data_IF_358596688892
#
_entry.id   IF_358596688892
#
_cell.length_a   1.000
_cell.length_b   1.000
_cell.length_c   1.000
_cell.angle_alpha   90.00
_cell.angle_beta   90.00
_cell.angle_gamma   90.00
#
_symmetry.space_group_name_H-M   'P 1'
#
loop_
_entity.id
_entity.type
_entity.pdbx_description
1 polymer ?
#
# COMPACT_ATOMS: atom_id res chain seq x y z
N UNK A 1 2.85 6.70 22.08
CA UNK A 1 3.76 5.92 21.72
C UNK A 1 2.76 5.22 20.21
N UNK A 2 3.31 4.84 19.49
CA UNK A 2 2.76 4.18 17.93
C UNK A 2 3.19 2.79 18.10
N UNK A 3 1.85 1.63 17.63
CA UNK A 3 2.54 0.39 17.46
C UNK A 3 2.79 0.11 16.08
N UNK A 4 3.93 0.30 15.44
CA UNK A 4 4.71 0.19 14.34
C UNK A 4 5.01 -1.35 13.28
N UNK A 5 4.44 -2.21 14.66
CA UNK A 5 4.47 -3.53 14.15
C UNK A 5 3.72 -4.50 14.45
N UNK A 6 2.38 -4.31 15.08
CA UNK A 6 1.18 -4.46 15.01
C UNK A 6 0.11 -4.46 14.02
N UNK A 7 -1.45 -4.76 13.98
CA UNK A 7 -2.31 -4.21 13.71
C UNK A 7 -2.77 -3.07 14.47
N UNK A 8 -3.66 -1.97 13.78
CA UNK A 8 -4.55 -0.78 14.01
C UNK A 8 -5.51 -0.77 13.50
N UNK A 9 -6.64 -0.09 14.39
CA UNK A 9 -7.73 0.56 13.72
C UNK A 9 -7.80 0.87 12.35
N UNK A 10 -6.53 1.89 11.94
CA UNK A 10 -6.38 2.78 10.39
C UNK A 10 -6.23 1.19 9.67
N UNK A 11 -5.49 -0.05 9.95
CA UNK A 11 -5.52 -0.88 8.75
C UNK A 11 -6.81 -1.34 8.33
N UNK A 12 -7.54 -1.81 9.69
CA UNK A 12 -9.00 -2.21 9.39
C UNK A 12 -9.57 -1.47 8.61
N UNK A 13 -9.69 -0.15 8.73
CA UNK A 13 -10.37 1.03 7.86
C UNK A 13 -9.89 1.10 6.81
N UNK A 14 -8.98 1.02 6.34
CA UNK A 14 -8.33 0.99 5.29
C UNK A 14 -8.64 -0.43 4.47
N UNK A 15 -7.94 -1.48 4.98
CA UNK A 15 -8.87 -2.76 4.09
C UNK A 15 -10.45 -2.89 4.33
N UNK A 16 -11.31 -2.11 4.96
CA UNK A 16 -12.41 -2.43 4.96
C UNK A 16 -12.62 -1.49 3.51
N UNK A 17 -12.35 -0.29 3.40
CA UNK A 17 -12.16 0.59 2.64
C UNK A 17 -11.82 -0.06 0.62
N UNK A 18 -11.07 -0.69 0.74
CA UNK A 18 -10.60 -1.18 -0.50
C UNK A 18 -11.56 -2.17 -0.67
N UNK A 19 -11.89 -3.38 0.37
CA UNK A 19 -13.04 -4.17 -0.20
C UNK A 19 -14.39 -3.36 -0.73
N UNK A 20 -14.68 -2.54 -0.22
CA UNK A 20 -15.88 -1.71 -0.42
C UNK A 20 -16.10 -0.98 -1.84
N UNK A 21 -14.71 -0.26 -2.31
CA UNK A 21 -14.34 0.26 -3.35
C UNK A 21 -14.50 -0.57 -4.54
N UNK A 22 -13.24 -1.83 -4.16
CA UNK A 22 -13.57 -2.91 -5.38
C UNK A 22 -15.06 -3.77 -5.44
N UNK A 23 -15.61 -3.37 -4.81
CA UNK A 23 -16.96 -4.04 -4.19
C UNK A 23 -18.17 -3.04 -4.96
N UNK A 24 -17.75 -1.73 -5.87
CA UNK A 24 -18.31 -0.95 -6.41
C UNK A 24 -19.10 -0.58 -5.68
N UNK A 25 -18.70 -0.39 -4.19
CA UNK A 25 -19.54 0.71 -3.29
C UNK A 25 -18.56 1.67 -2.58
N UNK A 26 -17.81 2.72 -4.36
CA UNK A 26 -17.03 3.72 -3.86
C UNK A 26 -17.10 4.50 -2.65
N UNK A 27 -18.27 5.06 -2.38
CA UNK A 27 -18.70 6.05 -1.54
C UNK A 27 -18.60 5.19 -0.12
N UNK A 28 -19.31 4.58 -0.03
CA UNK A 28 -18.90 3.75 1.68
C UNK A 28 -17.42 3.18 1.62
N UNK A 29 -16.92 2.86 0.85
CA UNK A 29 -14.80 3.22 0.74
C UNK A 29 -14.65 4.33 1.09
N UNK A 30 -15.18 5.50 0.56
CA UNK A 30 -14.66 6.76 0.96
C UNK A 30 -14.53 7.22 2.13
N UNK A 31 -16.14 6.56 2.79
CA UNK A 31 -16.33 6.86 4.02
C UNK A 31 -15.36 6.61 5.16
N UNK A 32 -14.94 4.98 4.93
CA UNK A 32 -13.86 4.22 5.72
C UNK A 32 -12.55 5.06 5.77
N UNK A 33 -12.46 5.34 4.62
CA UNK A 33 -10.97 6.74 4.66
C UNK A 33 -10.88 7.82 5.48
N UNK A 34 -12.55 8.66 5.48
CA UNK A 34 -13.21 9.48 6.09
C UNK A 34 -12.89 9.72 7.44
N UNK A 35 -13.38 8.52 8.20
CA UNK A 35 -13.22 8.24 9.67
C UNK A 35 -11.76 8.42 9.93
N UNK A 36 -10.58 8.04 9.28
CA UNK A 36 -9.49 7.88 9.74
C UNK A 36 -8.61 9.62 9.13
N UNK A 37 -8.90 9.93 7.93
CA UNK A 37 -7.98 11.24 7.73
C UNK A 37 -9.08 12.49 8.26
N UNK A 38 -10.19 12.36 8.78
CA UNK A 38 -10.88 13.38 9.53
C UNK A 38 -9.93 14.20 10.92
N UNK A 39 -9.28 13.40 11.03
CA UNK A 39 -8.19 12.94 12.42
C UNK A 39 -6.85 13.70 12.03
N UNK A 40 -6.33 13.51 10.72
CA UNK A 40 -4.82 13.57 10.31
C UNK A 40 -4.60 15.13 9.29
N UNK A 41 -5.82 15.94 9.22
CA UNK A 41 -5.33 16.62 8.05
C UNK A 41 -7.33 18.10 8.81
N UNK A 42 -5.82 19.26 8.91
CA UNK A 42 -6.94 20.82 9.37
C UNK A 42 -7.66 20.90 8.39
N UNK A 43 -9.01 21.30 8.50
CA UNK A 43 -10.27 21.91 7.73
C UNK A 43 -10.18 21.15 6.67
N UNK A 44 -10.56 19.78 7.13
CA UNK A 44 -10.50 18.10 5.75
C UNK A 44 -12.31 18.16 5.05
N UNK A 45 -11.87 18.39 3.96
CA UNK A 45 -13.44 17.90 3.06
C UNK A 45 -13.60 16.37 2.99
N UNK A 46 -14.79 15.57 3.41
CA UNK A 46 -14.83 14.59 3.49
C UNK A 46 -14.83 14.25 1.63
N UNK A 47 -14.01 13.03 1.48
CA UNK A 47 -13.89 12.35 0.46
C UNK A 47 -15.38 11.62 -0.41
N UNK A 48 -16.28 11.28 0.66
CA UNK A 48 -17.20 10.91 0.15
C UNK A 48 -18.39 11.49 -0.46
N UNK A 49 -18.30 12.81 -0.03
CA UNK A 49 -18.87 14.38 -0.53
C UNK A 49 -18.21 14.31 -1.92
N UNK A 50 -16.77 13.77 -2.16
CA UNK A 50 -16.63 14.72 -3.70
C UNK A 50 -17.07 13.58 -4.81
N UNK A 51 -18.02 14.35 -5.32
CA UNK A 51 -18.48 14.35 -6.71
C UNK A 51 -17.27 13.90 -7.95
N UNK A 52 -16.16 14.27 -7.75
CA UNK A 52 -15.27 13.99 -8.78
C UNK A 52 -14.95 12.39 -9.05
N UNK A 53 -15.04 11.67 -7.79
CA UNK A 53 -14.34 10.70 -7.61
C UNK A 53 -15.42 9.14 -7.75
N UNK A 54 -15.67 8.97 -9.13
CA UNK A 54 -16.85 7.98 -9.71
C UNK A 54 -16.30 7.14 -10.42
N UNK A 55 -15.01 6.48 -10.28
CA UNK A 55 -14.24 5.18 -10.37
C UNK A 55 -13.79 4.76 -9.44
N UNK A 56 -13.84 2.85 -9.79
CA UNK A 56 -12.81 2.24 -8.82
C UNK A 56 -11.51 2.78 -8.98
N UNK A 57 -10.96 2.84 -10.09
CA UNK A 57 -9.89 3.14 -10.14
C UNK A 57 -9.15 4.43 -9.38
N UNK A 58 -9.94 5.99 -9.78
CA UNK A 58 -10.17 6.90 -9.00
C UNK A 58 -10.17 6.82 -7.66
N UNK A 59 -11.08 6.02 -7.20
CA UNK A 59 -10.92 5.79 -5.52
C UNK A 59 -10.18 5.08 -5.07
N UNK A 60 -9.67 3.70 -5.67
CA UNK A 60 -8.23 3.22 -5.31
C UNK A 60 -6.71 4.15 -5.24
N UNK A 61 -6.98 5.07 -6.28
CA UNK A 61 -5.73 5.41 -6.02
C UNK A 61 -5.86 6.51 -4.52
N UNK A 62 -6.94 7.51 -4.34
CA UNK A 62 -7.13 7.72 -3.32
C UNK A 62 -6.74 7.18 -2.27
N UNK A 63 -6.88 6.10 -1.94
CA UNK A 63 -6.89 5.01 -1.04
C UNK A 63 -5.60 4.56 -0.74
N UNK A 64 -4.55 4.34 -1.51
CA UNK A 64 -3.02 3.72 -2.03
C UNK A 64 -2.28 4.78 -1.53
N UNK A 65 -2.61 6.61 -1.74
CA UNK A 65 -1.54 7.42 -1.68
C UNK A 65 -1.86 7.72 -0.15
N UNK A 66 -3.31 7.83 0.04
CA UNK A 66 -3.71 7.57 1.95
C UNK A 66 -3.05 6.97 2.92
N UNK A 67 -3.54 5.43 2.58
CA UNK A 67 -2.83 4.32 3.26
C UNK A 67 -1.26 4.87 3.22
N UNK A 68 -0.81 5.08 2.54
CA UNK A 68 0.98 5.24 2.07
C UNK A 68 1.25 6.02 3.01
N UNK A 69 0.59 7.35 3.40
CA UNK A 69 1.14 8.42 4.45
C UNK A 69 0.45 7.87 5.73
N UNK A 70 -0.40 7.04 6.16
CA UNK A 70 -0.79 6.63 7.27
C UNK A 70 -0.08 5.05 7.84
N UNK A 71 0.46 5.12 7.10
CA UNK A 71 1.32 3.57 7.13
C UNK A 71 2.56 3.67 6.93
N UNK A 72 3.15 5.21 7.46
CA UNK A 72 4.72 5.26 6.98
C UNK A 72 5.39 4.54 8.55
N UNK A 73 6.83 4.01 8.66
CA UNK A 73 7.48 3.44 9.02
C UNK A 73 6.46 2.06 9.70
N UNK A 74 5.76 1.18 8.70
CA UNK A 74 5.49 0.40 8.54
C UNK A 74 5.68 -0.78 7.58
N UNK A 75 5.37 -2.16 8.15
CA UNK A 75 5.67 -3.10 6.79
C UNK A 75 4.53 -2.99 5.88
N UNK A 76 3.55 -2.49 6.58
CA UNK A 76 2.22 -2.55 5.59
C UNK A 76 2.33 -1.89 4.10
N UNK A 77 3.31 -1.21 4.12
CA UNK A 77 3.38 -0.18 2.23
C UNK A 77 3.86 -1.03 1.96
N UNK A 78 4.84 -1.99 2.76
CA UNK A 78 5.90 -2.92 1.65
C UNK A 78 4.99 -3.86 1.38
N UNK A 79 4.05 -4.71 2.28
CA UNK A 79 2.81 -5.58 1.99
C UNK A 79 2.15 -5.73 0.80
N UNK A 80 1.26 -3.63 0.75
CA UNK A 80 0.58 -3.61 -0.07
C UNK A 80 0.59 -3.17 -1.15
N UNK A 81 1.99 -2.98 -1.79
CA UNK A 81 2.89 -2.43 -3.01
C UNK A 81 3.37 -4.06 -3.41
N UNK A 82 3.72 -5.10 -2.75
CA UNK A 82 3.61 -6.04 -3.23
C UNK A 82 2.94 -6.82 -3.60
N UNK A 83 1.65 -6.53 -3.12
CA UNK A 83 0.54 -7.23 -3.12
C UNK A 83 -0.15 -6.43 -4.53
N UNK A 84 -0.37 -4.89 -4.68
CA UNK A 84 -0.62 -4.41 -5.92
C UNK A 84 -0.26 -4.69 -7.16
N UNK A 85 1.25 -4.76 -6.89
CA UNK A 85 2.26 -5.43 -8.24
C UNK A 85 1.85 -6.61 -8.98
N UNK A 86 0.83 -7.60 -8.22
CA UNK A 86 0.09 -8.88 -8.94
C UNK A 86 -0.82 -7.94 -10.06
N UNK A 87 -1.51 -7.03 -9.40
CA UNK A 87 -2.61 -6.98 -10.17
C UNK A 87 -2.14 -5.58 -11.50
N UNK A 88 -2.75 -6.11 -12.47
CA UNK A 88 -2.39 -5.16 -13.55
C UNK A 88 -3.24 -3.91 -13.63
N UNK A 89 -3.90 -3.93 -12.85
CA UNK A 89 -5.08 -2.14 -12.70
C UNK A 89 -4.47 -1.57 -11.42
N UNK A 90 -3.53 -1.35 -10.79
CA UNK A 90 -2.89 -1.27 -9.53
C UNK A 90 -0.94 -1.31 -9.86
N UNK A 91 -0.51 -2.17 -10.40
CA UNK A 91 0.60 -2.25 -10.27
C UNK A 91 1.16 -0.81 -10.92
N UNK A 92 2.50 -0.56 -10.27
CA UNK A 92 3.50 0.44 -10.25
C UNK A 92 4.68 0.46 -9.93
N UNK A 93 5.50 1.07 -10.53
CA UNK A 93 7.51 1.54 -10.14
C UNK A 93 6.74 2.24 -8.74
N UNK A 94 7.39 1.77 -7.61
CA UNK A 94 8.35 2.77 -6.63
C UNK A 94 9.65 3.83 -7.12
N UNK A 95 8.85 4.98 -7.04
CA UNK A 95 10.60 5.66 -7.47
C UNK A 95 11.13 6.38 -6.06
N UNK A 96 11.80 6.90 -5.85
CA UNK A 96 12.63 7.39 -4.80
C UNK A 96 13.76 8.33 -5.66
N UNK A 97 13.69 10.13 -5.55
CA UNK A 97 14.50 10.52 -5.98
C UNK A 97 15.43 10.69 -5.03
N UNK A 98 16.68 10.52 -5.44
CA UNK A 98 17.92 11.03 -4.24
C UNK A 98 18.46 12.45 -4.97
N UNK A 99 18.74 13.57 -4.61
CA UNK A 99 19.30 14.59 -5.10
C UNK A 99 19.97 14.38 -6.61
N UNK A 100 21.62 14.35 -6.18
CA UNK A 100 22.42 14.37 -7.34
C UNK A 100 22.68 12.73 -7.79
N UNK A 101 21.97 11.62 -6.98
CA UNK A 101 22.02 10.25 -7.01
C UNK A 101 21.32 9.79 -8.53
N UNK A 102 20.27 10.94 -8.72
CA UNK A 102 19.15 10.53 -9.84
C UNK A 102 18.22 9.42 -9.03
N UNK A 103 17.11 8.56 -9.70
CA UNK A 103 15.63 7.74 -9.32
C UNK A 103 16.66 6.36 -8.69
N UNK A 104 16.37 5.79 -7.74
CA UNK A 104 16.34 4.71 -7.16
C UNK A 104 14.84 4.34 -7.65
N UNK A 105 14.52 3.04 -8.63
CA UNK A 105 13.60 2.40 -9.55
C UNK A 105 13.13 0.84 -8.88
N UNK A 106 11.78 0.39 -8.18
CA UNK A 106 11.93 -0.82 -7.97
C UNK A 106 10.48 -0.98 -8.89
N UNK A 107 10.45 -1.73 -9.98
CA UNK A 107 9.94 -2.17 -10.65
C UNK A 107 8.56 -3.16 -10.20
N UNK A 108 7.34 -3.47 -10.71
CA UNK A 108 6.55 -4.85 -10.37
C UNK A 108 7.13 -5.82 -10.35
N UNK A 109 8.50 -5.82 -11.35
CA UNK A 109 9.22 -7.46 -12.00
C UNK A 109 10.02 -7.60 -10.75
N UNK A 110 10.83 -6.68 -9.92
CA UNK A 110 11.90 -6.82 -9.82
C UNK A 110 11.94 -7.82 -8.55
N UNK A 111 12.59 -8.54 -8.52
CA UNK A 111 13.29 -9.96 -7.43
C UNK A 111 13.38 -9.52 -5.77
N UNK A 112 13.72 -7.64 -5.68
CA UNK A 112 13.93 -7.77 -4.59
C UNK A 112 12.73 -7.22 -3.57
N UNK A 113 11.38 -7.68 -4.26
CA UNK A 113 10.27 -7.79 -3.53
C UNK A 113 10.08 -9.08 -3.04
N UNK A 114 11.28 -10.34 -2.69
CA UNK A 114 11.01 -11.50 -1.91
C UNK A 114 12.11 -11.12 -1.72
N UNK A 115 12.24 -11.42 -0.49
CA UNK A 115 13.81 -11.76 0.82
C UNK A 115 14.42 -12.76 0.34
N UNK A 116 15.66 -12.58 0.03
CA UNK A 116 16.30 -14.40 -0.60
C UNK A 116 16.17 -15.34 0.87
N UNK A 117 16.34 -16.50 0.45
CA UNK A 117 16.72 -17.44 1.68
C UNK A 117 17.95 -16.97 2.38
N UNK A 118 18.14 -17.48 3.91
CA UNK A 118 19.43 -17.02 4.34
C UNK A 118 20.71 -17.91 3.78
N UNK A 119 21.63 -17.46 3.21
CA UNK A 119 22.93 -18.33 2.79
C UNK A 119 22.95 -19.66 3.11
N UNK A 120 23.04 -19.72 4.73
CA UNK A 120 23.10 -20.95 5.68
C UNK A 120 21.87 -21.86 5.69
N UNK A 121 20.72 -21.60 5.53
CA UNK A 121 19.91 -22.19 4.56
C UNK A 121 19.66 -23.14 3.48
N UNK A 122 20.54 -22.33 2.37
CA UNK A 122 20.62 -23.22 1.15
C UNK A 122 21.95 -23.72 1.47
N UNK A 123 22.48 -23.63 2.06
CA UNK A 123 23.91 -24.32 2.46
C UNK A 123 23.87 -25.85 3.20
N UNK A 124 22.84 -25.67 4.11
CA UNK A 124 22.54 -26.96 4.72
C UNK A 124 21.47 -27.75 4.07
N UNK A 125 20.59 -26.95 3.17
CA UNK A 125 19.62 -27.92 2.36
C UNK A 125 19.48 -27.88 1.46
N UNK A 126 20.15 -29.15 0.72
CA UNK A 126 20.81 -29.20 -0.79
C UNK A 126 19.59 -28.72 -1.59
N UNK A 127 18.22 -29.23 -0.70
CA UNK A 127 16.78 -29.42 -1.80
C UNK A 127 16.26 -27.76 -2.11
N UNK A 128 16.65 -26.80 -0.95
CA UNK A 128 16.46 -25.53 -0.66
C UNK A 128 17.08 -24.48 -1.91
N UNK A 129 16.12 -24.29 -2.93
CA UNK A 129 16.69 -23.13 -3.91
C UNK A 129 16.49 -21.91 -3.86
N UNK A 130 17.03 -20.80 -4.00
CA UNK A 130 17.04 -19.26 -3.67
C UNK A 130 16.09 -19.02 -4.71
N UNK A 131 15.17 -18.04 -4.55
CA UNK A 131 13.86 -16.86 -4.89
C UNK A 131 14.56 -16.33 -6.69
N UNK A 132 15.80 -16.32 -6.12
CA UNK A 132 16.55 -15.85 -7.91
C UNK A 132 17.65 -15.97 -7.94
#
# INVERSE_FOLDING_TARGET
HYNSWGLRTENMLYNAAECLIRGGKIKDGLEMIDRVKRYRINNYAPLAENTSITTEAQAMKVLQDSKRIEMLATCYNFFDRKRWNTESAYSGNMIHQYDDNGPYVITPESAIWVFPFPLTATLYNSSLTQNY
#
